data_IF_412152871074
#
_entry.id   IF_412152871074
#
_cell.length_a   1.000
_cell.length_b   1.000
_cell.length_c   1.000
_cell.angle_alpha   90.00
_cell.angle_beta   90.00
_cell.angle_gamma   90.00
#
_symmetry.space_group_name_H-M   'P 1'
#
loop_
_entity.id
_entity.type
_entity.pdbx_description
1 polymer ?
#
# COMPACT_ATOMS: atom_id res chain seq x y z
N UNK A 1 26.77 -0.64 3.92
CA UNK A 1 26.30 -2.33 3.80
C UNK A 1 25.27 -2.20 3.48
N UNK A 2 24.36 -2.34 2.56
CA UNK A 2 23.31 -2.17 2.25
C UNK A 2 22.19 -3.32 3.31
N UNK A 3 21.18 -2.52 3.73
CA UNK A 3 19.97 -3.31 5.16
C UNK A 3 19.56 -4.06 4.18
N UNK A 4 19.89 -5.16 4.99
CA UNK A 4 19.18 -6.62 4.24
C UNK A 4 18.01 -7.29 4.66
N UNK A 5 17.45 -6.65 5.67
CA UNK A 5 16.29 -6.87 6.72
C UNK A 5 15.80 -6.09 7.39
N UNK A 6 14.39 -6.41 7.72
CA UNK A 6 13.82 -5.70 8.67
C UNK A 6 12.61 -6.50 9.47
N UNK A 7 12.48 -5.76 10.55
CA UNK A 7 11.01 -7.12 11.06
C UNK A 7 9.92 -5.75 11.51
N UNK A 8 8.45 -6.81 11.40
CA UNK A 8 7.60 -5.76 11.69
C UNK A 8 7.06 -6.34 13.35
N UNK A 9 6.17 -5.57 14.60
CA UNK A 9 5.83 -6.44 15.53
C UNK A 9 4.19 -5.62 15.39
N UNK A 10 3.72 -6.82 14.77
CA UNK A 10 1.98 -6.55 15.00
C UNK A 10 1.03 -7.02 16.18
N UNK A 11 1.98 -7.43 17.12
CA UNK A 11 1.27 -7.41 18.54
C UNK A 11 2.52 -8.07 19.45
N UNK A 12 2.03 -7.67 20.51
CA UNK A 12 2.66 -7.86 21.85
C UNK A 12 3.75 -9.77 21.77
N UNK A 13 4.86 -9.67 21.28
CA UNK A 13 5.48 -11.08 21.75
C UNK A 13 5.01 -11.83 20.37
N UNK A 14 5.16 -10.82 19.39
CA UNK A 14 4.78 -11.67 17.69
C UNK A 14 5.96 -10.88 16.87
N UNK A 15 7.15 -11.29 16.05
CA UNK A 15 7.37 -10.50 15.44
C UNK A 15 7.83 -11.43 14.12
N UNK A 16 7.74 -10.30 12.80
CA UNK A 16 7.74 -11.13 11.38
C UNK A 16 9.23 -10.45 11.43
N UNK A 17 9.67 -11.08 11.14
CA UNK A 17 11.13 -11.38 10.55
C UNK A 17 11.52 -11.43 8.50
N UNK A 18 11.40 -9.90 7.69
CA UNK A 18 11.46 -10.19 6.58
C UNK A 18 13.01 -10.28 6.02
N UNK A 19 13.73 -10.93 4.87
CA UNK A 19 14.91 -10.59 4.36
C UNK A 19 14.73 -9.78 2.94
N UNK A 20 15.45 -8.50 2.50
CA UNK A 20 15.27 -7.70 1.44
C UNK A 20 15.73 -6.92 1.28
N UNK A 21 16.50 -6.51 0.23
CA UNK A 21 17.47 -5.18 -0.08
C UNK A 21 16.50 -4.07 -0.05
N UNK A 22 17.24 -2.80 0.76
CA UNK A 22 16.87 -2.13 1.07
C UNK A 22 17.23 -0.87 -0.35
N UNK A 23 15.63 -0.28 -0.99
CA UNK A 23 16.10 0.50 -2.09
C UNK A 23 15.72 2.14 -2.32
N UNK A 24 15.16 2.47 -0.89
CA UNK A 24 14.77 3.52 -0.50
C UNK A 24 14.34 3.53 0.87
N UNK A 25 14.75 4.62 1.64
CA UNK A 25 14.43 5.09 3.01
C UNK A 25 14.39 6.71 3.28
N UNK A 26 13.37 7.02 3.71
CA UNK A 26 13.46 8.62 4.40
C UNK A 26 12.14 8.83 5.66
N UNK A 27 12.80 9.65 5.70
CA UNK A 27 11.58 10.61 6.71
C UNK A 27 10.92 11.88 6.23
N UNK A 28 9.48 11.05 6.03
CA UNK A 28 8.83 12.30 5.99
C UNK A 28 8.15 13.55 6.92
N UNK A 29 7.26 14.50 6.71
CA UNK A 29 6.60 15.18 7.93
C UNK A 29 6.02 14.59 8.78
N UNK A 30 5.21 13.07 8.22
CA UNK A 30 4.17 12.34 9.12
C UNK A 30 4.46 10.83 9.79
N UNK A 31 5.68 10.16 8.85
CA UNK A 31 5.67 8.91 9.06
C UNK A 31 7.57 8.66 8.23
N UNK A 32 8.06 7.31 8.96
CA UNK A 32 9.15 6.60 8.37
C UNK A 32 8.99 6.02 6.92
N UNK A 33 9.32 6.20 5.89
CA UNK A 33 8.96 5.52 4.58
C UNK A 33 10.22 4.85 4.32
N UNK A 34 9.94 3.22 3.95
CA UNK A 34 10.78 2.42 3.50
C UNK A 34 10.31 1.52 2.09
N UNK A 35 11.18 1.20 0.79
CA UNK A 35 11.03 0.69 -0.09
C UNK A 35 11.86 -0.50 -0.18
N UNK A 36 11.25 -2.00 0.13
CA UNK A 36 12.23 -2.84 0.22
C UNK A 36 11.92 -3.73 -1.15
N UNK A 37 13.27 -4.48 -2.04
CA UNK A 37 13.20 -5.69 -2.49
C UNK A 37 12.74 -6.60 -1.93
N UNK A 38 11.76 -7.46 -1.58
CA UNK A 38 11.85 -8.96 -1.20
C UNK A 38 12.07 -9.94 -2.25
N UNK A 39 12.31 -11.45 -2.27
CA UNK A 39 12.79 -11.71 -3.01
C UNK A 39 11.06 -12.37 -3.44
N UNK A 40 10.24 -12.55 -2.40
CA UNK A 40 9.26 -13.63 -2.73
C UNK A 40 8.14 -12.51 -3.09
N UNK A 41 8.25 -11.45 -2.88
CA UNK A 41 7.34 -10.66 -2.33
C UNK A 41 7.20 -9.60 -3.42
N UNK A 42 8.46 -9.35 -3.85
CA UNK A 42 8.74 -7.97 -5.20
C UNK A 42 8.89 -6.88 -4.05
N UNK A 43 8.51 -5.57 -4.91
CA UNK A 43 8.98 -4.23 -3.94
C UNK A 43 7.68 -4.21 -2.87
N UNK A 44 8.34 -3.98 -1.75
CA UNK A 44 7.72 -3.58 -0.68
C UNK A 44 7.32 -2.36 0.29
N UNK A 45 6.46 -1.84 0.01
CA UNK A 45 6.20 -1.07 0.79
C UNK A 45 6.25 -0.88 2.71
N UNK A 46 7.27 -0.13 3.08
CA UNK A 46 6.87 -0.39 5.08
C UNK A 46 6.73 1.50 5.29
N UNK A 47 5.89 1.59 6.21
CA UNK A 47 5.87 2.57 6.82
C UNK A 47 5.59 2.45 8.18
N UNK A 48 6.74 3.27 8.81
CA UNK A 48 6.75 2.95 10.44
C UNK A 48 7.04 1.50 11.32
N UNK A 49 7.56 0.97 9.81
CA UNK A 49 8.49 -0.51 9.93
C UNK A 49 7.37 -1.75 9.90
N UNK A 50 5.80 -0.71 9.71
CA UNK A 50 4.83 -2.36 9.49
C UNK A 50 4.57 -2.64 7.94
N UNK A 51 4.50 -3.58 7.27
CA UNK A 51 4.70 -3.65 6.14
C UNK A 51 3.03 -3.44 5.44
N UNK A 52 3.04 -2.55 4.75
CA UNK A 52 1.70 -1.82 3.70
C UNK A 52 1.28 -2.43 2.71
N UNK A 53 1.71 -2.85 1.87
CA UNK A 53 1.56 -3.64 0.92
C UNK A 53 2.57 -4.28 -0.04
N UNK A 54 2.74 -5.83 -1.15
CA UNK A 54 3.76 -5.72 -1.88
C UNK A 54 3.46 -5.90 -3.38
N UNK A 55 4.15 -5.94 -4.06
CA UNK A 55 4.03 -5.90 -5.52
C UNK A 55 3.01 -7.14 -5.99
N UNK A 56 3.33 -8.77 -5.74
CA UNK A 56 3.32 -9.51 -5.82
C UNK A 56 1.78 -10.15 -5.20
N UNK A 57 0.99 -9.37 -4.34
CA UNK A 57 0.07 -10.20 -3.62
C UNK A 57 -1.08 -8.94 -3.34
N UNK A 58 -0.54 -7.61 -3.28
CA UNK A 58 -1.31 -6.39 -3.12
C UNK A 58 -2.65 -6.85 -3.44
N UNK A 59 -2.94 -7.44 -4.61
CA UNK A 59 -4.01 -7.54 -5.51
C UNK A 59 -5.32 -8.53 -4.53
N UNK A 60 -4.56 -9.26 -3.22
CA UNK A 60 -5.68 -9.88 -2.24
C UNK A 60 -6.05 -9.11 -1.71
N UNK A 61 -5.12 -8.03 -1.11
CA UNK A 61 -5.86 -7.24 -0.13
C UNK A 61 -6.53 -5.85 -0.53
N UNK A 62 -6.37 -5.20 -1.92
CA UNK A 62 -7.23 -4.22 -2.91
C UNK A 62 -8.21 -4.91 -3.70
N UNK A 63 -8.56 -6.38 -4.05
CA UNK A 63 -9.43 -7.01 -4.25
C UNK A 63 -10.95 -6.47 -3.35
N UNK A 64 -10.26 -7.53 -2.08
CA UNK A 64 -11.13 -7.63 -1.09
C UNK A 64 -11.60 -6.55 -0.41
N UNK A 65 -10.81 -5.26 -0.34
CA UNK A 65 -10.93 -4.11 0.00
C UNK A 65 -12.36 -3.65 -0.58
N UNK A 66 -12.00 -3.63 -1.95
CA UNK A 66 -12.84 -2.50 -3.18
C UNK A 66 -13.76 -3.30 -4.02
N UNK A 67 -14.21 -4.48 -4.46
CA UNK A 67 -14.93 -5.43 -4.82
C UNK A 67 -16.40 -5.53 -3.95
N UNK A 68 -15.51 -5.99 -2.89
CA UNK A 68 -16.88 -6.63 -1.75
C UNK A 68 -17.72 -5.10 -1.47
N UNK A 69 -17.46 -4.58 -1.29
CA UNK A 69 -17.99 -2.88 -1.06
C UNK A 69 -19.15 -2.71 -2.00
N UNK A 70 -18.05 -2.53 -3.15
CA UNK A 70 -18.95 -1.78 -4.38
C UNK A 70 -20.08 -2.44 -5.24
N UNK A 71 -19.74 -4.43 -5.30
CA UNK A 71 -20.51 -5.11 -5.79
C UNK A 71 -22.04 -5.20 -4.84
N UNK A 72 -21.45 -5.20 -3.61
CA UNK A 72 -22.67 -5.32 -2.44
C UNK A 72 -23.89 -3.70 -2.76
N UNK A 73 -23.17 -2.37 -3.72
CA UNK A 73 -23.92 -1.42 -3.41
C UNK A 73 -24.78 -1.44 -5.12
N UNK A 74 -25.52 -1.19 -4.87
CA UNK A 74 -27.28 -1.32 -6.10
C UNK A 74 -26.17 -0.32 -7.21
N UNK A 75 -25.44 0.86 -6.80
CA UNK A 75 -25.30 1.62 -8.28
C UNK A 75 -24.22 2.96 -7.47
N UNK A 76 -22.99 2.17 -7.37
CA UNK A 76 -21.87 2.84 -6.90
C UNK A 76 -21.49 3.90 -7.84
N UNK A 77 -21.67 5.39 -7.28
CA UNK A 77 -21.07 6.08 -8.71
C UNK A 77 -19.98 7.07 -7.98
N UNK A 78 -20.30 7.73 -7.17
CA UNK A 78 -18.60 8.46 -6.20
C UNK A 78 -18.04 7.56 -5.08
N UNK A 79 -17.08 7.84 -4.93
CA UNK A 79 -15.93 6.66 -4.47
C UNK A 79 -15.09 8.22 -3.65
N UNK A 80 -14.98 7.43 -2.18
CA UNK A 80 -13.92 8.61 -1.79
C UNK A 80 -12.94 7.17 -0.88
N UNK A 81 -11.60 7.43 -1.62
CA UNK A 81 -10.69 6.49 -0.67
C UNK A 81 -9.50 7.86 0.38
N UNK A 82 -9.91 7.48 1.43
CA UNK A 82 -9.16 8.34 2.47
C UNK A 82 -7.67 7.07 2.66
N UNK A 83 -6.40 8.01 2.99
CA UNK A 83 -5.14 7.41 2.64
C UNK A 83 -5.19 6.67 1.13
N UNK A 84 -4.19 5.68 1.08
CA UNK A 84 -4.60 4.78 -0.38
C UNK A 84 -3.46 5.54 -1.10
N UNK A 85 -2.09 5.76 -0.61
CA UNK A 85 -1.73 6.26 -1.40
C UNK A 85 -0.36 5.55 -1.92
N UNK A 86 -0.23 4.18 -2.09
CA UNK A 86 -0.03 3.47 -2.76
C UNK A 86 -1.08 3.13 -4.38
N UNK A 87 -1.94 3.71 -3.98
CA UNK A 87 -2.73 3.75 -5.43
C UNK A 87 -3.38 2.39 -5.89
N UNK A 88 -3.25 1.67 -5.08
CA UNK A 88 -4.03 -0.18 -5.13
C UNK A 88 -5.27 -0.19 -5.10
N UNK A 89 -5.89 0.56 -4.47
CA UNK A 89 -6.85 0.70 -4.01
C UNK A 89 -7.89 1.66 -5.26
N UNK A 90 -7.25 2.69 -5.06
CA UNK A 90 -8.05 3.39 -7.02
C UNK A 90 -7.87 2.85 -7.87
N UNK A 91 -6.92 2.14 -8.06
CA UNK A 91 -7.17 1.16 -9.18
C UNK A 91 -8.10 0.26 -9.02
N UNK A 92 -8.27 -0.28 -8.18
CA UNK A 92 -9.55 -1.57 -8.16
C UNK A 92 -10.67 -0.17 -8.25
N UNK A 93 -11.01 0.48 -7.88
CA UNK A 93 -11.76 1.15 -7.43
C UNK A 93 -12.64 1.84 -9.35
N UNK A 94 -11.32 1.94 -10.27
CA UNK A 94 -11.54 2.68 -11.36
C UNK A 94 -12.22 1.23 -12.39
N UNK A 95 -12.19 0.20 -11.56
CA UNK A 95 -12.47 -1.21 -12.62
C UNK A 95 -13.77 -1.58 -12.83
N UNK A 96 -14.60 -1.07 -11.50
CA UNK A 96 -16.08 -0.83 -11.81
C UNK A 96 -16.72 0.04 -12.51
N UNK A 97 -17.26 -0.25 -13.72
CA UNK A 97 -17.93 0.95 -14.82
C UNK A 97 -19.06 1.87 -14.71
N UNK A 98 -19.76 1.65 -13.25
CA UNK A 98 -20.85 2.42 -12.58
C UNK A 98 -20.15 3.73 -12.05
N UNK A 99 -18.99 3.73 -11.66
CA UNK A 99 -18.19 4.41 -10.88
C UNK A 99 -17.40 5.55 -11.98
N UNK A 100 -18.40 6.92 -11.61
CA UNK A 100 -18.39 8.22 -12.37
C UNK A 100 -17.11 8.85 -11.48
N UNK A 101 -16.72 9.27 -10.46
CA UNK A 101 -16.35 10.00 -9.61
C UNK A 101 -15.58 9.16 -8.48
N UNK A 102 -13.95 9.27 -8.66
CA UNK A 102 -13.24 8.75 -7.49
C UNK A 102 -12.10 9.64 -7.10
N UNK A 103 -12.13 9.93 -5.58
CA UNK A 103 -11.28 11.04 -4.60
C UNK A 103 -10.57 9.86 -4.31
N UNK A 104 -9.18 10.15 -4.16
CA UNK A 104 -8.48 9.90 -3.23
C UNK A 104 -7.67 10.98 -2.20
N UNK A 105 -7.65 10.93 -1.01
CA UNK A 105 -7.34 11.90 -0.37
C UNK A 105 -6.23 11.50 1.20
N UNK A 106 -5.34 11.58 0.04
CA UNK A 106 -3.80 11.33 0.99
C UNK A 106 -3.15 12.20 1.64
N UNK A 107 -2.94 12.02 3.20
CA UNK A 107 -2.12 13.15 3.85
C UNK A 107 -1.14 13.54 3.55
N UNK A 108 0.25 12.31 3.17
CA UNK A 108 1.29 12.54 2.81
C UNK A 108 1.89 11.97 1.09
N UNK A 109 2.11 13.22 0.57
CA UNK A 109 2.72 13.25 -0.41
C UNK A 109 3.65 12.64 -0.86
N UNK A 110 4.51 12.50 0.03
CA UNK A 110 5.84 11.24 -0.18
C UNK A 110 5.78 9.59 -0.65
N UNK A 111 4.24 9.23 0.08
CA UNK A 111 3.84 8.27 0.28
C UNK A 111 3.32 7.68 -1.35
N UNK A 112 2.50 9.00 -2.01
CA UNK A 112 2.35 8.62 -3.10
C UNK A 112 3.05 8.96 -4.42
N UNK A 113 4.11 9.74 -4.20
CA UNK A 113 5.36 10.15 -4.94
C UNK A 113 6.42 8.50 -5.19
N UNK A 114 6.71 8.07 -3.49
CA UNK A 114 7.62 6.84 -3.73
C UNK A 114 6.73 5.82 -4.59
N UNK A 115 5.39 5.81 -4.38
CA UNK A 115 4.75 4.62 -4.82
C UNK A 115 4.58 4.73 -6.24
N UNK A 116 4.13 6.04 -7.10
CA UNK A 116 4.83 5.92 -8.17
C UNK A 116 6.09 5.51 -8.54
N UNK A 117 7.05 5.94 -7.91
CA UNK A 117 8.31 5.71 -8.12
C UNK A 117 8.90 3.84 -8.47
N UNK A 118 8.45 3.58 -7.61
CA UNK A 118 8.75 1.92 -6.75
C UNK A 118 7.71 0.73 -6.88
N UNK A 119 6.49 1.62 -7.02
CA UNK A 119 5.15 0.03 -7.12
C UNK A 119 4.27 0.44 -8.50
#
# INVERSE_FOLDING_TARGET
>A
MVERSFSETPAPGVEFAYSGDLLHAEDSAFQHIDVYDHPTFGRTLVLDGAVQTSERDEFLYHEMLVHVPLLCHPAPRRVLVIGGGDGGALRRVLEHPSVTEAVMVEIDERVTALSREYM
#
